data_IF_388151059157
#
_entry.id   IF_388151059157
#
_cell.length_a   1.000
_cell.length_b   1.000
_cell.length_c   1.000
_cell.angle_alpha   90.00
_cell.angle_beta   90.00
_cell.angle_gamma   90.00
#
_symmetry.space_group_name_H-M   'P 1'
#
loop_
_entity.id
_entity.type
_entity.pdbx_description
1 polymer ?
#
# COMPACT_ATOMS: atom_id res chain seq x y z
N UNK A 1 -22.50 -7.25 9.26
CA UNK A 1 -22.14 -6.90 9.98
C UNK A 1 -20.36 -5.75 9.55
N UNK A 2 -20.89 -4.56 9.43
CA UNK A 2 -19.70 -3.67 8.74
C UNK A 2 -18.67 -3.89 9.78
N UNK A 3 -17.36 -4.49 8.96
CA UNK A 3 -16.07 -4.26 9.81
C UNK A 3 -15.74 -3.30 10.82
N UNK A 4 -15.41 -3.24 11.93
CA UNK A 4 -14.48 -2.42 13.06
C UNK A 4 -14.04 -1.15 11.86
N UNK A 5 -13.07 -1.89 11.15
CA UNK A 5 -12.67 -0.98 10.00
C UNK A 5 -13.22 -0.02 9.27
N UNK A 6 -14.23 -0.57 8.77
CA UNK A 6 -15.09 0.30 7.81
C UNK A 6 -15.98 1.11 8.44
N UNK A 7 -16.30 1.16 9.75
CA UNK A 7 -16.84 1.98 11.33
C UNK A 7 -16.15 3.41 11.12
N UNK A 8 -14.65 2.56 11.60
CA UNK A 8 -13.91 3.79 11.79
C UNK A 8 -12.76 4.21 10.86
N UNK A 9 -13.03 3.72 9.76
CA UNK A 9 -12.28 3.95 8.98
C UNK A 9 -12.75 5.37 7.47
N UNK A 10 -13.70 5.83 7.91
CA UNK A 10 -14.09 7.55 6.95
C UNK A 10 -14.35 7.53 5.86
N UNK A 11 -14.71 6.23 4.96
CA UNK A 11 -15.57 6.22 3.01
C UNK A 11 -16.39 6.87 3.55
N UNK A 12 -16.57 7.98 2.71
CA UNK A 12 -18.24 8.60 2.63
C UNK A 12 -18.68 8.45 1.43
N UNK A 13 -18.24 7.74 0.56
CA UNK A 13 -18.89 7.45 -0.51
C UNK A 13 -18.45 6.06 -1.32
N UNK A 14 -19.54 4.97 -1.93
CA UNK A 14 -18.98 3.75 -2.69
C UNK A 14 -18.68 4.21 -4.14
N UNK A 15 -17.63 3.57 -3.70
CA UNK A 15 -16.96 3.25 -5.47
C UNK A 15 -18.27 2.42 -6.24
N UNK A 16 -18.66 2.94 -7.63
CA UNK A 16 -18.94 2.09 -8.25
C UNK A 16 -18.27 0.76 -9.16
N UNK A 17 -19.40 -0.19 -9.02
CA UNK A 17 -18.99 -1.39 -8.93
C UNK A 17 -18.95 -1.55 -9.78
N UNK A 18 -19.27 -3.00 -11.02
CA UNK A 18 -19.79 -3.85 -11.80
C UNK A 18 -20.99 -4.21 -11.17
N UNK A 19 -21.88 -4.55 -11.88
CA UNK A 19 -23.44 -5.12 -11.65
C UNK A 19 -23.32 -6.48 -11.88
N UNK A 20 -22.61 -6.91 -13.65
CA UNK A 20 -23.14 -8.01 -14.40
C UNK A 20 -21.96 -9.34 -13.88
N UNK A 21 -21.11 -8.51 -12.90
CA UNK A 21 -20.55 -9.46 -11.90
C UNK A 21 -20.80 -9.95 -10.68
N UNK A 22 -21.17 -11.31 -10.05
CA UNK A 22 -21.38 -11.78 -8.84
C UNK A 22 -20.68 -11.25 -7.87
N UNK A 23 -21.09 -10.52 -6.43
CA UNK A 23 -20.01 -10.34 -5.45
C UNK A 23 -18.56 -10.86 -5.08
N UNK A 24 -19.20 -12.70 -5.17
CA UNK A 24 -18.37 -13.44 -4.99
C UNK A 24 -16.92 -13.91 -5.85
N UNK A 25 -17.51 -13.73 -7.02
CA UNK A 25 -16.64 -13.83 -8.27
C UNK A 25 -15.73 -12.47 -8.49
N UNK A 26 -16.38 -10.95 -8.13
CA UNK A 26 -16.05 -9.39 -8.49
C UNK A 26 -14.33 -9.65 -8.09
N UNK A 27 -13.87 -9.87 -6.88
CA UNK A 27 -12.30 -9.96 -6.30
C UNK A 27 -11.71 -10.75 -7.31
N UNK A 28 -11.92 -11.77 -7.54
CA UNK A 28 -10.91 -12.76 -8.97
C UNK A 28 -11.10 -12.47 -10.26
N UNK A 29 -12.19 -11.63 -10.39
CA UNK A 29 -11.80 -10.70 -11.61
C UNK A 29 -11.38 -9.62 -11.62
N UNK A 30 -11.07 -9.28 -10.90
CA UNK A 30 -10.49 -7.84 -10.58
C UNK A 30 -8.83 -8.12 -10.18
N UNK A 31 -8.52 -9.44 -9.84
CA UNK A 31 -7.16 -9.63 -9.43
C UNK A 31 -6.60 -10.45 -10.93
N UNK A 32 -7.57 -11.23 -11.44
CA UNK A 32 -6.98 -11.75 -12.86
C UNK A 32 -6.72 -10.51 -14.18
N UNK A 33 -7.51 -9.54 -14.17
CA UNK A 33 -7.68 -8.76 -15.02
C UNK A 33 -6.30 -7.54 -15.05
N UNK A 34 -6.31 -7.26 -13.49
CA UNK A 34 -5.04 -6.66 -13.19
C UNK A 34 -3.56 -7.22 -13.45
N UNK A 35 -3.44 -8.67 -13.19
CA UNK A 35 -2.58 -9.62 -13.25
C UNK A 35 -2.69 -9.35 -14.56
N UNK A 36 -3.14 -10.24 -14.95
CA UNK A 36 -3.05 -9.60 -17.39
C UNK A 36 -2.52 -8.84 -17.18
N UNK A 37 -3.13 -7.68 -17.47
CA UNK A 37 -2.29 -6.06 -17.31
C UNK A 37 -1.12 -5.84 -17.47
N UNK A 38 -0.95 -6.11 -16.47
CA UNK A 38 0.77 -6.17 -16.25
C UNK A 38 1.44 -7.13 -16.53
N UNK A 39 1.17 -8.41 -16.81
CA UNK A 39 1.55 -9.58 -17.78
C UNK A 39 2.30 -8.63 -19.10
N UNK A 40 1.16 -8.63 -20.20
CA UNK A 40 0.76 -7.85 -20.90
C UNK A 40 1.43 -6.83 -21.36
N UNK A 41 1.96 -6.26 -20.40
CA UNK A 41 2.96 -4.93 -20.28
C UNK A 41 4.14 -5.05 -20.06
N UNK A 42 4.02 -5.95 -19.18
CA UNK A 42 5.48 -6.88 -19.21
C UNK A 42 6.43 -7.02 -20.61
N UNK A 43 5.51 -8.09 -21.30
CA UNK A 43 5.80 -8.18 -22.34
C UNK A 43 5.82 -7.87 -23.47
N UNK A 44 5.31 -6.65 -23.47
CA UNK A 44 5.16 -5.62 -24.28
C UNK A 44 6.62 -4.39 -24.41
N UNK A 45 7.00 -4.02 -22.84
CA UNK A 45 8.52 -3.79 -22.50
C UNK A 45 9.35 -4.53 -22.64
N UNK A 46 9.73 -5.95 -22.93
CA UNK A 46 10.38 -6.96 -22.93
C UNK A 46 10.80 -6.97 -24.47
N UNK A 47 9.53 -6.81 -25.30
CA UNK A 47 10.04 -7.00 -27.18
C UNK A 47 10.12 -5.92 -27.51
N UNK A 48 10.38 -4.75 -26.53
CA UNK A 48 10.65 -3.27 -27.04
C UNK A 48 12.33 -3.58 -27.44
N UNK A 49 13.24 -3.83 -26.60
CA UNK A 49 14.54 -4.33 -26.27
C UNK A 49 15.32 -2.79 -26.06
N UNK A 50 16.59 -3.22 -24.97
CA UNK A 50 17.37 -2.21 -24.68
C UNK A 50 17.67 -3.01 -23.29
N UNK A 51 18.92 -3.06 -22.44
CA UNK A 51 19.31 -3.16 -21.46
C UNK A 51 19.60 -1.68 -20.94
N UNK A 52 18.76 -1.71 -19.87
CA UNK A 52 19.10 -0.36 -19.07
C UNK A 52 20.33 -0.11 -18.56
N UNK A 53 20.90 0.77 -19.57
CA UNK A 53 22.59 0.87 -19.00
C UNK A 53 22.43 1.78 -17.79
N UNK A 54 22.98 0.93 -16.86
CA UNK A 54 24.00 1.84 -15.49
C UNK A 54 25.17 1.90 -15.57
N UNK A 55 25.52 3.18 -14.95
CA UNK A 55 26.83 3.01 -14.80
C UNK A 55 27.31 2.48 -13.13
N UNK A 56 28.56 1.93 -13.74
CA UNK A 56 28.59 1.19 -11.55
C UNK A 56 28.81 2.44 -10.89
N UNK A 57 28.17 2.12 -9.53
CA UNK A 57 28.13 2.84 -8.71
C UNK A 57 30.04 3.45 -8.41
N UNK A 58 30.25 4.42 -7.82
CA UNK A 58 31.63 4.85 -7.41
C UNK A 58 31.73 5.85 -6.62
N UNK A 59 30.37 5.75 -5.76
CA UNK A 59 30.80 6.30 -4.40
C UNK A 59 31.43 5.18 -3.45
N UNK A 60 30.97 5.93 -1.99
CA UNK A 60 31.49 5.27 -0.60
C UNK A 60 30.27 4.54 -0.41
N UNK A 61 30.21 2.72 -0.08
CA UNK A 61 29.15 2.38 -0.04
C UNK A 61 28.72 2.56 1.86
N UNK A 62 27.73 2.34 1.78
CA UNK A 62 26.99 2.75 3.65
C UNK A 62 26.86 1.17 3.82
N UNK A 63 27.80 0.64 4.87
CA UNK A 63 27.78 -0.49 5.31
C UNK A 63 26.71 -0.05 6.55
N UNK A 64 26.02 0.59 7.14
CA UNK A 64 25.00 0.88 8.40
C UNK A 64 24.18 1.73 8.20
N UNK A 65 23.10 1.66 8.82
CA UNK A 65 21.62 2.50 8.64
C UNK A 65 22.18 2.97 10.35
N UNK A 66 22.51 4.34 10.38
CA UNK A 66 22.02 4.90 11.86
C UNK A 66 20.74 4.39 12.46
N UNK A 67 20.84 4.57 13.90
CA UNK A 67 19.31 4.50 14.73
C UNK A 67 18.48 5.53 14.74
N UNK A 68 17.38 5.51 14.58
CA UNK A 68 16.65 6.64 14.27
C UNK A 68 16.15 6.93 15.39
N UNK A 69 15.79 8.53 16.02
CA UNK A 69 15.58 9.15 17.51
C UNK A 69 13.57 8.68 17.43
N UNK A 70 13.46 8.16 18.71
CA UNK A 70 12.08 7.90 18.60
C UNK A 70 11.04 9.64 18.39
N UNK A 71 11.80 10.72 18.61
CA UNK A 71 10.73 12.21 18.47
C UNK A 71 11.13 11.94 17.03
N UNK A 72 12.08 11.62 16.28
CA UNK A 72 11.97 11.56 14.69
C UNK A 72 10.77 11.06 14.07
N UNK A 73 10.69 9.52 14.84
CA UNK A 73 9.58 8.50 14.54
C UNK A 73 8.15 9.21 15.00
N UNK A 74 8.10 9.80 15.97
CA UNK A 74 6.70 10.74 16.73
C UNK A 74 6.20 11.35 15.24
N UNK A 75 6.81 12.55 15.37
CA UNK A 75 7.02 13.62 14.51
C UNK A 75 6.53 13.30 12.87
N UNK A 76 7.32 12.23 12.49
CA UNK A 76 6.91 11.42 10.75
C UNK A 76 5.13 10.68 11.24
N UNK A 77 5.14 10.22 12.18
CA UNK A 77 3.86 9.47 12.06
C UNK A 77 2.30 10.53 12.97
N UNK A 78 2.96 11.49 13.84
CA UNK A 78 1.89 12.87 14.08
C UNK A 78 2.09 14.00 12.76
N UNK A 79 2.60 13.98 11.65
CA UNK A 79 2.68 14.52 10.35
C UNK A 79 2.43 13.99 9.18
N UNK A 80 1.58 12.49 9.41
CA UNK A 80 1.13 11.85 8.38
C UNK A 80 -0.17 11.60 8.67
N UNK A 81 -0.62 11.60 7.19
CA UNK A 81 -2.28 11.59 6.93
C UNK A 81 -3.22 10.32 7.93
N UNK A 82 -4.15 10.28 9.00
CA UNK A 82 -4.57 8.88 9.54
C UNK A 82 -5.14 8.36 8.39
N UNK A 83 -4.30 7.65 7.53
CA UNK A 83 -5.28 6.51 6.37
C UNK A 83 -5.43 4.97 6.79
N UNK A 84 -6.07 4.39 7.38
CA UNK A 84 -5.96 3.33 7.97
C UNK A 84 -6.36 1.96 6.64
N UNK A 85 -5.53 0.89 6.74
CA UNK A 85 -6.02 -0.04 6.21
C UNK A 85 -6.91 -1.44 6.61
N UNK A 86 -7.70 -2.00 6.06
CA UNK A 86 -8.04 -3.29 6.76
C UNK A 86 -7.10 -4.41 7.21
N UNK A 87 -5.46 -4.25 6.74
CA UNK A 87 -4.48 -4.99 7.07
C UNK A 87 -4.03 -4.32 8.60
N UNK A 88 -4.27 -2.86 9.35
CA UNK A 88 -3.75 -3.08 10.21
C UNK A 88 -4.04 -3.33 11.42
N UNK A 89 -3.59 -3.72 12.76
CA UNK A 89 -3.70 -4.12 13.46
C UNK A 89 -4.71 -3.17 14.16
N UNK A 90 -4.71 -1.61 14.09
CA UNK A 90 -5.33 -0.70 14.85
C UNK A 90 -5.55 0.53 13.68
N UNK A 91 -6.74 1.57 14.05
CA UNK A 91 -6.89 2.26 12.90
C UNK A 91 -5.79 3.39 12.94
N UNK A 92 -5.36 4.25 12.41
CA UNK A 92 -3.90 5.04 11.91
C UNK A 92 -4.34 6.11 12.99
N UNK A 93 -5.88 6.37 12.98
CA UNK A 93 -6.03 8.12 13.86
C UNK A 93 -5.63 7.68 15.43
N UNK A 94 -6.48 6.24 15.58
CA UNK A 94 -6.50 5.64 17.14
C UNK A 94 -4.71 5.26 17.49
N UNK A 95 -4.06 4.81 16.65
CA UNK A 95 -2.51 4.94 16.77
C UNK A 95 -2.05 6.70 17.27
N UNK A 96 -2.71 7.34 16.05
CA UNK A 96 -1.35 8.39 16.40
C UNK A 96 -2.11 9.07 17.59
N UNK A 97 -3.31 9.00 18.29
CA UNK A 97 -3.83 9.50 19.20
C UNK A 97 -3.35 9.10 20.91
N UNK A 98 -2.53 7.85 20.59
CA UNK A 98 -2.03 6.39 22.07
C UNK A 98 -0.48 6.70 21.59
N UNK A 99 0.50 7.28 20.28
CA UNK A 99 1.07 6.92 20.01
C UNK A 99 2.48 7.42 20.85
N UNK A 100 2.36 7.82 22.42
CA UNK A 100 3.01 7.87 23.03
C UNK A 100 3.61 6.85 23.82
N UNK A 101 2.60 5.79 24.11
CA UNK A 101 2.40 4.32 24.37
C UNK A 101 2.83 3.39 23.34
N UNK A 102 2.69 3.70 22.26
CA UNK A 102 3.63 3.06 21.02
C UNK A 102 4.72 3.36 20.57
N UNK A 103 5.53 4.71 20.78
CA UNK A 103 6.44 5.05 20.17
C UNK A 103 7.61 4.25 20.08
N UNK A 104 8.20 4.01 21.35
CA UNK A 104 9.39 3.23 21.54
C UNK A 104 9.27 2.08 20.86
N UNK A 105 8.03 1.16 20.62
CA UNK A 105 7.95 -0.32 19.72
C UNK A 105 7.75 -0.03 18.50
N UNK A 106 7.29 1.26 17.79
CA UNK A 106 7.44 1.33 16.61
C UNK A 106 9.32 1.75 16.13
N UNK A 107 9.56 2.50 17.09
CA UNK A 107 11.12 3.13 17.13
C UNK A 107 12.03 1.32 17.10
N UNK A 108 11.65 0.81 17.26
CA UNK A 108 12.36 -0.59 17.75
C UNK A 108 12.34 -1.28 16.05
N UNK A 109 10.96 -1.45 15.88
CA UNK A 109 10.78 -2.30 14.54
C UNK A 109 11.05 -1.59 13.51
N UNK A 110 11.35 -0.16 13.06
CA UNK A 110 11.98 0.90 12.09
C UNK A 110 13.60 0.48 12.72
N UNK A 111 14.37 0.49 13.56
CA UNK A 111 15.69 0.48 14.03
C UNK A 111 16.17 -1.10 13.28
N UNK A 112 15.11 -2.04 13.89
CA UNK A 112 15.31 -3.28 13.62
C UNK A 112 15.62 -3.64 11.88
N UNK A 113 14.25 -2.94 11.18
CA UNK A 113 14.11 -3.23 9.63
C UNK A 113 15.87 -2.32 9.24
N UNK A 114 15.66 -1.37 9.44
CA UNK A 114 17.22 -0.50 8.91
C UNK A 114 18.73 -1.20 9.32
N UNK A 115 18.63 -2.03 9.90
CA UNK A 115 19.63 -2.64 10.20
C UNK A 115 20.09 -3.90 9.57
N UNK A 116 18.54 -4.48 9.38
CA UNK A 116 18.80 -5.87 9.05
C UNK A 116 18.66 -5.66 7.39
N UNK A 117 18.22 -4.20 6.83
CA UNK A 117 17.89 -4.26 5.30
C UNK A 117 16.38 -5.02 4.97
N UNK A 118 16.15 -5.07 5.76
CA UNK A 118 14.57 -6.29 5.75
C UNK A 118 13.42 -5.25 5.84
N UNK A 119 12.39 -5.16 5.08
CA UNK A 119 11.17 -4.60 5.56
C UNK A 119 10.44 -5.94 5.63
N UNK A 120 9.42 -5.71 6.61
CA UNK A 120 8.74 -7.00 7.59
C UNK A 120 7.44 -7.11 5.82
N UNK A 121 7.32 -8.62 6.13
CA UNK A 121 6.60 -8.75 4.67
C UNK A 121 4.96 -8.47 5.03
N UNK A 122 4.80 -7.91 6.06
CA UNK A 122 2.97 -7.48 6.24
C UNK A 122 3.03 -6.27 6.03
N UNK A 123 4.14 -5.03 6.20
CA UNK A 123 4.53 -3.43 5.37
C UNK A 123 4.70 -3.72 4.13
N UNK A 124 4.79 -4.85 3.06
CA UNK A 124 5.28 -5.17 1.75
C UNK A 124 3.92 -5.62 1.25
N UNK A 125 2.67 -5.85 2.02
CA UNK A 125 1.04 -6.64 1.78
C UNK A 125 0.55 -5.58 1.23
N UNK A 126 0.12 -5.65 0.03
CA UNK A 126 -1.21 -4.23 0.52
C UNK A 126 -2.81 -4.99 0.49
N UNK A 127 -3.51 -4.22 0.90
CA UNK A 127 -4.65 -4.62 0.11
C UNK A 127 -5.35 -3.71 -1.25
N UNK A 128 -5.89 -4.65 -2.10
CA UNK A 128 -6.08 -4.43 -3.35
C UNK A 128 -7.34 -3.25 -3.59
N UNK A 129 -7.26 -2.07 -3.83
CA UNK A 129 -8.86 -1.67 -3.97
C UNK A 129 -8.98 -1.09 -5.25
N UNK A 130 -10.06 -1.63 -6.02
CA UNK A 130 -10.27 -1.64 -7.50
C UNK A 130 -10.94 -0.10 -7.35
N UNK A 131 -10.44 0.96 -8.35
CA UNK A 131 -11.03 2.71 -8.28
C UNK A 131 -11.43 2.70 -10.02
N UNK A 132 -13.00 2.83 -9.56
CA UNK A 132 -12.85 3.72 -11.47
C UNK A 132 -12.07 5.04 -11.72
N UNK A 133 -11.65 4.98 -13.26
CA UNK A 133 -10.64 5.86 -13.71
C UNK A 133 -11.36 7.25 -13.49
N UNK A 134 -12.34 7.47 -13.98
CA UNK A 134 -12.88 8.75 -13.67
C UNK A 134 -14.72 8.56 -13.83
N UNK A 135 -15.31 9.38 -13.63
CA UNK A 135 -16.25 9.18 -12.55
C UNK A 135 -18.12 8.85 -13.91
N UNK A 136 -17.39 9.14 -15.11
CA UNK A 136 -18.03 8.98 -16.52
C UNK A 136 -18.08 8.08 -16.91
N UNK A 137 -17.07 7.02 -16.97
CA UNK A 137 -16.70 5.55 -17.37
C UNK A 137 -17.60 4.65 -17.23
N UNK A 138 -17.81 3.68 -17.57
CA UNK A 138 -18.40 2.47 -17.28
C UNK A 138 -18.18 1.50 -16.45
N UNK A 139 -18.97 1.78 -15.31
CA UNK A 139 -18.32 0.61 -13.76
C UNK A 139 -18.35 -0.87 -14.47
N UNK A 140 -18.95 -1.39 -15.58
CA UNK A 140 -19.05 -2.88 -15.90
C UNK A 140 -17.87 -3.05 -16.72
N UNK A 141 -16.78 -2.25 -17.25
CA UNK A 141 -16.00 -2.51 -18.21
C UNK A 141 -14.83 -2.69 -17.16
N UNK A 142 -14.35 -3.90 -17.24
CA UNK A 142 -12.49 -4.08 -15.96
C UNK A 142 -11.92 -2.82 -16.25
N UNK A 143 -11.36 -2.49 -17.53
CA UNK A 143 -10.42 -1.97 -18.22
C UNK A 143 -10.29 0.06 -17.54
N UNK A 144 -11.98 -0.13 -17.47
CA UNK A 144 -12.32 1.57 -16.81
C UNK A 144 -11.59 1.35 -14.64
N UNK A 145 -11.28 0.45 -14.49
CA UNK A 145 -10.54 0.70 -13.08
C UNK A 145 -9.09 0.50 -12.84
N UNK A 146 -8.64 1.30 -12.22
CA UNK A 146 -7.11 0.89 -11.84
C UNK A 146 -6.92 0.47 -10.47
N UNK A 147 -5.76 -0.62 -10.29
CA UNK A 147 -5.79 -0.88 -8.97
C UNK A 147 -5.21 0.32 -7.96
N UNK A 148 -5.37 0.39 -6.65
CA UNK A 148 -4.58 1.19 -5.47
C UNK A 148 -3.95 0.32 -4.73
N UNK A 149 -3.14 0.13 -4.65
CA UNK A 149 -2.65 -0.13 -3.17
C UNK A 149 -2.90 0.39 -2.02
N UNK A 150 -3.60 -0.14 -0.64
CA UNK A 150 -4.10 0.12 0.44
C UNK A 150 -2.80 -0.53 1.47
N UNK A 151 -1.77 0.13 1.93
CA UNK A 151 -0.60 -0.60 2.27
C UNK A 151 -0.74 0.05 3.91
N UNK A 152 -0.50 -1.08 4.36
CA UNK A 152 -0.48 -0.99 5.79
C UNK A 152 0.36 0.20 6.48
N UNK A 153 -0.65 1.02 7.38
CA UNK A 153 0.68 2.12 8.29
C UNK A 153 1.20 1.64 8.94
N UNK A 154 1.16 0.81 10.14
CA UNK A 154 2.48 -0.08 10.64
C UNK A 154 2.04 -1.46 10.76
#
# INVERSE_FOLDING_TARGET
>A
MPSLTSTLGGRSKPTPLPDQITDDKLPDSFCAYFHDKVKKLRTELDSKGGEPSYEPFSGEPWEQFQTVDPKIVKKVILSSNPKSCVLDPIPSDLLQQHIDDLIGTLTNVINGSLREGVVPSALKTAAIIPLIQKADLDPNILKNFRPVSNLPFI
#
